data_IF_462093519480
#
_entry.id   IF_462093519480
#
_cell.length_a   1.000
_cell.length_b   1.000
_cell.length_c   1.000
_cell.angle_alpha   90.00
_cell.angle_beta   90.00
_cell.angle_gamma   90.00
#
_symmetry.space_group_name_H-M   'P 1'
#
loop_
_entity.id
_entity.type
_entity.pdbx_description
1 polymer ?
#
# COMPACT_ATOMS: atom_id res chain seq x y z
N UNK A 1 -33.85 19.76 -31.00
CA UNK A 1 -33.21 19.47 -30.66
C UNK A 1 -32.63 17.57 -30.00
N UNK A 2 -32.59 16.65 -31.16
CA UNK A 2 -32.30 15.51 -29.98
C UNK A 2 -31.04 15.60 -29.42
N UNK A 3 -30.84 15.16 -27.87
CA UNK A 3 -30.07 15.02 -27.38
C UNK A 3 -29.10 13.68 -27.47
N UNK A 4 -28.13 13.78 -28.24
CA UNK A 4 -27.53 12.51 -28.50
C UNK A 4 -26.99 11.69 -27.41
N UNK A 5 -27.84 10.86 -26.96
CA UNK A 5 -27.79 9.87 -26.04
C UNK A 5 -26.34 8.60 -26.00
N UNK A 6 -24.88 8.70 -26.00
CA UNK A 6 -24.06 8.16 -26.53
C UNK A 6 -24.16 6.80 -25.88
N UNK A 7 -24.00 5.89 -25.95
CA UNK A 7 -24.09 4.30 -25.29
C UNK A 7 -23.07 4.73 -24.49
N UNK A 8 -23.31 4.05 -23.35
CA UNK A 8 -21.95 3.86 -22.20
C UNK A 8 -21.30 2.54 -22.27
N UNK A 9 -20.15 2.42 -22.90
CA UNK A 9 -19.52 1.60 -22.96
C UNK A 9 -19.01 1.17 -21.74
N UNK A 10 -19.92 0.41 -20.92
CA UNK A 10 -19.88 -0.27 -19.68
C UNK A 10 -18.14 -1.37 -19.68
N UNK A 11 -17.97 -1.90 -21.04
CA UNK A 11 -16.56 -2.99 -21.14
C UNK A 11 -15.83 -1.89 -21.20
N UNK A 12 -15.85 -1.10 -21.89
CA UNK A 12 -14.61 -0.38 -21.92
C UNK A 12 -13.91 0.44 -21.11
N UNK A 13 -14.79 1.14 -19.97
CA UNK A 13 -14.85 0.95 -18.57
C UNK A 13 -14.38 0.19 -17.67
N UNK A 14 -14.69 -0.93 -17.73
CA UNK A 14 -13.94 -1.88 -16.81
C UNK A 14 -12.56 -2.54 -17.31
N UNK A 15 -12.38 -2.73 -18.32
CA UNK A 15 -10.71 -2.81 -18.77
C UNK A 15 -10.10 -1.69 -18.28
N UNK A 16 -10.83 -0.52 -18.37
CA UNK A 16 -9.98 0.77 -17.77
C UNK A 16 -9.39 0.68 -16.46
N UNK A 17 -10.96 0.17 -15.79
CA UNK A 17 -10.46 0.39 -14.13
C UNK A 17 -9.59 -0.90 -13.99
N UNK A 18 -10.04 -1.95 -14.16
CA UNK A 18 -8.54 -3.08 -14.51
C UNK A 18 -7.68 -2.66 -14.77
N UNK A 19 -7.33 -2.09 -15.63
CA UNK A 19 -5.67 -1.55 -16.19
C UNK A 19 -5.46 -0.83 -14.74
N UNK A 20 -6.01 0.25 -14.17
CA UNK A 20 -6.06 1.40 -13.31
C UNK A 20 -5.44 0.35 -12.18
N UNK A 21 -6.01 -0.23 -11.78
CA UNK A 21 -6.07 -0.96 -10.63
C UNK A 21 -4.62 -1.98 -10.86
N UNK A 22 -4.83 -2.81 -11.45
CA UNK A 22 -3.21 -3.08 -11.75
C UNK A 22 -2.24 -2.05 -11.65
N UNK A 23 -1.98 -1.21 -11.61
CA UNK A 23 -0.71 -0.05 -11.67
C UNK A 23 -1.03 0.28 -10.38
N UNK A 24 -2.17 0.62 -9.16
CA UNK A 24 -2.40 1.22 -7.92
C UNK A 24 -1.38 -0.26 -7.47
N UNK A 25 -1.94 -1.77 -7.92
CA UNK A 25 -1.46 -2.40 -6.81
C UNK A 25 -0.15 -2.72 -6.97
N UNK A 26 0.71 -2.15 -8.29
CA UNK A 26 2.19 -2.54 -8.13
C UNK A 26 2.59 -1.41 -7.31
N UNK A 27 2.38 -0.40 -7.15
CA UNK A 27 3.00 0.78 -6.51
C UNK A 27 2.82 0.79 -5.00
N UNK A 28 1.76 -0.04 -4.69
CA UNK A 28 1.25 0.05 -3.17
C UNK A 28 2.05 -1.47 -2.81
N UNK A 29 2.26 -2.36 -3.98
CA UNK A 29 3.42 -3.64 -3.01
C UNK A 29 5.07 -3.11 -2.90
N UNK A 30 5.19 -1.64 -4.04
CA UNK A 30 6.29 -1.67 -4.00
C UNK A 30 6.63 -0.54 -2.39
N UNK A 31 5.82 0.50 -2.16
CA UNK A 31 6.07 0.99 -1.15
C UNK A 31 5.76 0.02 0.22
N UNK A 32 4.80 -0.82 -0.25
CA UNK A 32 4.95 -1.82 1.46
C UNK A 32 6.78 -2.25 1.54
N UNK A 33 6.85 -2.80 0.31
CA UNK A 33 8.15 -3.48 0.10
C UNK A 33 9.54 -2.09 0.89
N UNK A 34 9.60 -0.95 0.30
CA UNK A 34 10.24 0.21 1.28
C UNK A 34 9.93 0.34 2.60
N UNK A 35 8.64 0.04 3.12
CA UNK A 35 8.12 0.37 4.49
C UNK A 35 8.83 -0.37 5.09
N UNK A 36 8.74 -1.96 5.09
CA UNK A 36 9.34 -3.04 5.55
C UNK A 36 10.62 -3.25 5.50
N UNK A 37 11.69 -2.50 4.44
CA UNK A 37 12.86 -2.55 4.34
C UNK A 37 13.38 -1.58 5.66
N UNK A 38 12.70 -0.38 5.70
CA UNK A 38 12.47 0.83 6.78
C UNK A 38 12.50 0.12 8.49
N UNK A 39 11.51 -0.62 8.32
CA UNK A 39 11.58 -1.52 9.66
C UNK A 39 12.35 -1.93 10.29
N UNK A 40 13.20 -2.90 9.17
CA UNK A 40 13.85 -3.86 9.18
C UNK A 40 15.21 -3.01 9.74
N UNK A 41 15.31 -1.70 9.61
CA UNK A 41 17.03 -0.62 9.61
C UNK A 41 16.50 -0.32 10.95
N UNK A 42 15.35 0.41 11.09
CA UNK A 42 15.13 0.91 12.53
C UNK A 42 15.42 -0.11 13.60
N UNK A 43 14.45 -1.05 13.21
CA UNK A 43 14.72 -2.37 14.56
C UNK A 43 16.64 -3.03 14.85
N UNK A 44 17.06 -3.03 13.85
CA UNK A 44 18.95 -3.04 14.05
C UNK A 44 19.28 -1.90 14.54
N UNK A 45 18.86 -0.59 14.33
CA UNK A 45 19.23 0.32 15.43
C UNK A 45 18.55 0.59 16.38
N UNK A 46 17.37 0.39 16.40
CA UNK A 46 17.05 0.25 17.96
C UNK A 46 17.55 -0.86 19.02
N UNK A 47 18.19 -2.06 18.42
CA UNK A 47 18.91 -3.24 19.06
C UNK A 47 20.17 -2.47 19.28
N UNK A 48 20.55 -2.07 18.62
CA UNK A 48 22.35 -1.19 18.96
C UNK A 48 22.27 0.10 19.80
N UNK A 49 21.31 0.74 20.75
CA UNK A 49 21.23 1.96 21.06
C UNK A 49 21.29 1.38 23.16
N UNK A 50 22.04 1.90 23.42
CA UNK A 50 21.83 1.81 24.89
C UNK A 50 21.28 2.78 25.79
N UNK A 51 20.14 2.20 26.91
CA UNK A 51 19.67 3.14 27.18
C UNK A 51 19.56 4.12 28.29
N UNK A 52 21.03 4.28 28.67
CA UNK A 52 21.71 5.04 28.96
C UNK A 52 22.51 6.42 28.50
N UNK A 53 22.38 6.08 27.82
CA UNK A 53 22.49 7.64 26.68
C UNK A 53 22.12 8.50 25.87
N UNK A 54 20.75 7.49 25.36
CA UNK A 54 19.69 7.72 23.80
C UNK A 54 18.32 7.39 24.62
N UNK A 55 17.58 7.50 25.64
CA UNK A 55 16.44 7.31 25.67
C UNK A 55 15.50 8.52 25.19
N UNK A 56 15.64 10.06 24.89
CA UNK A 56 14.85 10.30 23.99
C UNK A 56 14.62 9.66 22.69
N UNK A 57 16.05 9.52 22.05
CA UNK A 57 16.56 8.73 20.65
C UNK A 57 15.77 7.83 20.62
N UNK A 58 15.37 6.49 21.15
CA UNK A 58 15.14 5.41 21.72
C UNK A 58 13.45 5.17 21.79
N UNK A 59 12.61 6.59 22.21
CA UNK A 59 11.68 7.15 22.17
C UNK A 59 11.10 7.27 20.75
N UNK A 60 11.88 8.36 20.12
CA UNK A 60 11.39 8.92 18.73
C UNK A 60 11.61 7.47 17.47
N UNK A 61 12.49 6.84 17.91
CA UNK A 61 12.51 5.56 17.10
C UNK A 61 11.61 4.45 17.29
N UNK A 62 10.70 4.33 18.56
CA UNK A 62 10.06 3.26 18.52
C UNK A 62 8.46 4.11 18.34
N UNK A 63 8.21 5.41 18.44
CA UNK A 63 7.30 5.95 17.81
C UNK A 63 7.35 5.81 15.70
N UNK A 64 8.41 6.51 15.23
CA UNK A 64 8.40 6.17 13.92
C UNK A 64 8.37 4.34 13.30
N UNK A 65 8.91 3.47 14.47
CA UNK A 65 8.33 2.01 14.07
C UNK A 65 6.82 1.86 14.08
N UNK A 66 6.16 2.08 14.99
CA UNK A 66 5.16 2.40 14.98
C UNK A 66 4.31 2.41 14.36
N UNK A 67 4.57 3.62 13.54
CA UNK A 67 4.37 4.53 12.55
C UNK A 67 4.24 3.91 11.40
N UNK A 68 5.35 3.16 10.75
CA UNK A 68 5.83 2.57 9.58
C UNK A 68 4.74 1.09 9.99
N UNK A 69 4.74 0.71 11.74
CA UNK A 69 3.98 -0.65 11.24
C UNK A 69 2.55 -0.41 11.37
N UNK A 70 1.87 1.11 11.19
CA UNK A 70 0.59 1.15 10.92
C UNK A 70 0.56 1.76 9.57
N UNK A 71 1.08 2.32 9.13
CA UNK A 71 1.12 2.24 7.78
C UNK A 71 1.13 0.81 6.45
N UNK A 72 2.29 0.22 7.16
CA UNK A 72 2.29 -1.19 6.75
C UNK A 72 1.20 -2.07 6.77
N UNK A 73 0.28 -1.68 7.62
CA UNK A 73 -1.04 -2.21 7.76
C UNK A 73 -1.76 -1.40 6.69
N UNK A 74 -1.80 -0.71 6.97
CA UNK A 74 -2.98 0.46 5.95
C UNK A 74 -2.43 -0.36 4.22
N UNK A 75 -0.88 -0.22 4.16
CA UNK A 75 -0.69 -1.01 2.27
C UNK A 75 -1.32 -2.19 2.09
N UNK A 76 -1.01 -2.90 3.08
CA UNK A 76 -2.05 -4.60 3.68
C UNK A 76 -3.38 -4.47 2.77
N UNK A 77 -3.84 -3.72 3.52
CA UNK A 77 -5.80 -3.45 3.58
C UNK A 77 -5.92 -2.91 2.32
N UNK A 78 -5.19 -2.37 1.33
CA UNK A 78 -5.69 -1.29 0.30
C UNK A 78 -5.28 -2.36 -0.97
N UNK A 79 -4.28 -3.34 -0.43
CA UNK A 79 -3.85 -4.39 -1.50
C UNK A 79 -5.26 -5.29 -2.10
N UNK A 80 -5.25 -5.84 -0.36
CA UNK A 80 -6.16 -7.10 -0.19
C UNK A 80 -7.73 -6.48 -0.61
N UNK A 81 -8.02 -5.20 -0.58
CA UNK A 81 -9.17 -4.07 -1.28
C UNK A 81 -9.38 -4.54 -2.98
N UNK A 82 -7.80 -4.36 -3.29
CA UNK A 82 -8.17 -4.35 -4.81
C UNK A 82 -7.72 -6.01 -5.31
N UNK A 83 -7.30 -6.34 -4.50
CA UNK A 83 -7.14 -7.95 -4.33
C UNK A 83 -8.83 -9.07 -4.63
N UNK A 84 -9.62 -8.59 -3.74
CA UNK A 84 -10.84 -8.76 -3.53
C UNK A 84 -11.65 -8.59 -4.49
N UNK A 85 -11.48 -7.02 -4.92
CA UNK A 85 -12.16 -6.61 -6.11
C UNK A 85 -12.48 -6.77 -7.10
N UNK A 86 -11.07 -6.85 -7.58
CA UNK A 86 -10.54 -7.53 -8.89
C UNK A 86 -10.32 -8.89 -9.36
N UNK A 87 -10.91 -9.40 -8.44
CA UNK A 87 -10.56 -10.97 -7.96
C UNK A 87 -10.91 -12.09 -9.13
N UNK A 88 -12.01 -11.46 -9.95
CA UNK A 88 -12.55 -12.51 -11.01
C UNK A 88 -12.26 -12.00 -12.53
N UNK A 89 -11.47 -10.78 -12.67
CA UNK A 89 -10.81 -9.88 -13.74
C UNK A 89 -9.43 -11.14 -13.76
N UNK A 90 -8.83 -11.08 -12.44
CA UNK A 90 -7.06 -11.76 -12.57
C UNK A 90 -7.33 -13.14 -12.88
N UNK A 91 -8.25 -13.75 -12.43
CA UNK A 91 -8.30 -15.48 -12.45
C UNK A 91 -8.82 -15.50 -14.35
N UNK A 92 -9.55 -14.85 -14.82
CA UNK A 92 -10.38 -15.11 -16.14
C UNK A 92 -9.03 -14.55 -17.32
N UNK A 93 -7.53 -14.78 -17.20
CA UNK A 93 -6.35 -14.44 -17.80
C UNK A 93 -5.62 -16.06 -17.25
#
# INVERSE_FOLDING_TARGET
MATPTVPFDYAAKQASDSLQARYFRGALVDQRALIAAELVRQTRKLNGMSIRSDALAISQLRRDIRANETELRDLDRMIAALDHRFAAIWSAR
#
